data_IF_154701015589
#
_entry.id   IF_154701015589
#
_cell.length_a   1.000
_cell.length_b   1.000
_cell.length_c   1.000
_cell.angle_alpha   90.00
_cell.angle_beta   90.00
_cell.angle_gamma   90.00
#
_symmetry.space_group_name_H-M   'P 1'
#
loop_
_entity.id
_entity.type
_entity.pdbx_description
1 polymer ?
#
# COMPACT_ATOMS: atom_id res chain seq x y z
N UNK A 1 -11.14 5.96 -11.70
CA UNK A 1 -10.19 4.69 -10.91
C UNK A 1 -11.25 4.95 -9.13
N UNK A 2 -11.42 3.75 -9.08
CA UNK A 2 -12.25 3.55 -7.73
C UNK A 2 -10.97 3.44 -7.31
N UNK A 3 -10.49 4.17 -5.80
CA UNK A 3 -10.08 3.84 -4.95
C UNK A 3 -10.68 3.14 -3.54
N UNK A 4 -10.54 2.09 -3.51
CA UNK A 4 -10.90 1.56 -2.15
C UNK A 4 -9.66 1.40 -1.23
N UNK A 5 -9.80 1.90 0.24
CA UNK A 5 -8.86 2.05 1.10
C UNK A 5 -9.36 1.71 1.94
N UNK A 6 -8.86 0.80 3.04
CA UNK A 6 -9.88 0.27 4.57
C UNK A 6 -10.25 1.20 5.61
N UNK A 7 -11.05 1.48 5.30
CA UNK A 7 -12.50 2.27 6.01
C UNK A 7 -12.43 3.36 5.69
N UNK A 8 -11.85 3.65 4.51
CA UNK A 8 -12.09 5.08 4.15
C UNK A 8 -12.88 5.29 2.84
N UNK A 9 -14.13 5.61 2.85
CA UNK A 9 -15.08 5.56 1.55
C UNK A 9 -14.36 5.94 0.20
N UNK A 10 -14.81 4.98 -0.57
CA UNK A 10 -13.96 4.64 -2.13
C UNK A 10 -13.95 6.30 -2.47
N UNK A 11 -12.82 6.42 -3.62
CA UNK A 11 -12.79 7.19 -4.30
C UNK A 11 -13.01 7.56 -5.72
N UNK A 12 -13.92 8.14 -6.53
CA UNK A 12 -13.46 8.21 -7.88
C UNK A 12 -12.61 9.12 -8.64
N UNK A 13 -11.49 8.84 -9.30
CA UNK A 13 -10.85 9.57 -9.99
C UNK A 13 -11.25 9.87 -11.40
N UNK A 14 -10.95 10.96 -12.10
CA UNK A 14 -12.01 11.64 -12.83
C UNK A 14 -10.56 12.16 -13.80
N UNK A 15 -9.58 11.13 -13.99
CA UNK A 15 -8.50 11.35 -15.34
C UNK A 15 -8.80 11.63 -16.38
N UNK A 16 -10.11 11.56 -16.73
CA UNK A 16 -10.17 11.28 -18.02
C UNK A 16 -11.53 13.09 -18.80
N UNK A 17 -11.80 13.73 -17.51
CA UNK A 17 -13.48 14.49 -18.00
C UNK A 17 -13.27 15.60 -17.58
N UNK A 18 -13.57 16.10 -18.64
CA UNK A 18 -13.66 18.35 -18.29
C UNK A 18 -14.30 18.35 -17.16
N UNK A 19 -14.28 19.37 -16.00
CA UNK A 19 -14.55 19.79 -14.84
C UNK A 19 -16.63 19.80 -14.92
N UNK A 20 -16.78 20.68 -16.11
CA UNK A 20 -18.15 20.32 -16.11
C UNK A 20 -19.09 19.02 -16.28
N UNK A 21 -18.06 18.20 -17.00
CA UNK A 21 -18.67 16.71 -17.61
C UNK A 21 -18.61 16.17 -16.16
N UNK A 22 -17.31 16.29 -15.40
CA UNK A 22 -17.19 15.66 -13.76
C UNK A 22 -18.53 16.27 -12.99
N UNK A 23 -18.98 17.37 -13.16
CA UNK A 23 -19.80 17.74 -12.29
C UNK A 23 -21.16 17.15 -12.60
N UNK A 24 -21.58 17.43 -13.82
CA UNK A 24 -22.85 16.73 -13.80
C UNK A 24 -22.76 15.04 -14.27
N UNK A 25 -21.56 14.53 -13.74
CA UNK A 25 -21.52 12.83 -13.24
C UNK A 25 -21.22 12.93 -11.79
N UNK A 26 -20.76 13.51 -11.06
CA UNK A 26 -20.87 14.31 -9.75
C UNK A 26 -21.89 13.22 -9.08
N UNK A 27 -23.47 13.26 -9.06
CA UNK A 27 -24.33 12.66 -8.03
C UNK A 27 -23.93 10.83 -8.62
N UNK A 28 -24.32 10.74 -10.06
CA UNK A 28 -24.22 9.05 -10.19
C UNK A 28 -22.43 8.63 -10.05
N UNK A 29 -21.39 9.23 -9.68
CA UNK A 29 -20.18 8.88 -8.98
C UNK A 29 -20.39 8.19 -7.21
N UNK A 30 -21.37 9.75 -6.74
CA UNK A 30 -21.34 9.51 -5.31
C UNK A 30 -22.62 8.43 -4.91
N UNK A 31 -23.20 8.06 -5.83
CA UNK A 31 -24.28 7.04 -5.44
C UNK A 31 -23.26 5.73 -4.96
N UNK A 32 -21.63 5.74 -5.16
CA UNK A 32 -21.01 4.51 -5.51
C UNK A 32 -19.81 4.74 -4.97
N UNK A 33 -19.81 6.01 -4.16
CA UNK A 33 -18.04 6.02 -3.64
C UNK A 33 -18.42 7.28 -2.73
N UNK A 34 -17.89 7.17 -1.51
CA UNK A 34 -18.54 8.16 -0.18
C UNK A 34 -17.40 9.25 -0.32
N UNK A 35 -16.25 9.65 -1.37
CA UNK A 35 -15.82 10.79 -1.77
C UNK A 35 -15.13 11.17 -2.94
N UNK A 36 -16.08 12.15 -3.79
CA UNK A 36 -15.45 12.39 -5.63
C UNK A 36 -14.74 13.41 -5.24
N UNK A 37 -13.42 13.26 -5.81
CA UNK A 37 -12.45 14.52 -5.76
C UNK A 37 -12.14 14.79 -7.20
N UNK A 38 -12.55 15.92 -7.67
CA UNK A 38 -11.46 16.25 -9.52
C UNK A 38 -10.20 17.00 -9.04
N UNK A 39 -9.13 16.30 -9.13
CA UNK A 39 -7.62 16.11 -9.21
C UNK A 39 -7.30 16.68 -9.69
N UNK A 40 -7.78 17.63 -11.14
CA UNK A 40 -7.05 18.61 -11.97
C UNK A 40 -7.24 17.74 -13.89
N UNK A 41 -6.24 18.16 -14.41
CA UNK A 41 -6.46 17.75 -15.69
C UNK A 41 -6.23 16.19 -16.21
N UNK A 42 -6.64 15.87 -17.71
CA UNK A 42 -6.68 14.51 -17.37
C UNK A 42 -5.23 13.68 -17.52
N UNK A 43 -5.38 12.54 -16.76
CA UNK A 43 -4.43 11.87 -16.74
C UNK A 43 -3.62 12.38 -14.38
N UNK A 44 -3.79 13.20 -14.01
CA UNK A 44 -3.89 13.65 -12.78
C UNK A 44 -4.24 12.57 -12.01
N UNK A 45 -5.15 11.88 -11.92
CA UNK A 45 -6.04 11.36 -11.52
C UNK A 45 -5.18 10.01 -11.29
N UNK A 46 -4.79 9.58 -11.96
CA UNK A 46 -3.76 8.14 -12.79
C UNK A 46 -2.72 8.61 -11.70
N UNK A 47 -1.93 9.45 -12.05
CA UNK A 47 -1.05 10.32 -11.28
C UNK A 47 -1.19 10.10 -9.56
N UNK A 48 -2.13 10.91 -8.89
CA UNK A 48 -2.15 10.64 -7.63
C UNK A 48 -2.77 9.33 -7.43
N UNK A 49 -3.63 8.24 -7.88
CA UNK A 49 -3.34 6.90 -7.63
C UNK A 49 -2.22 6.53 -7.75
N UNK A 50 -0.92 6.49 -8.46
CA UNK A 50 0.67 6.03 -8.52
C UNK A 50 1.27 6.33 -7.54
N UNK A 51 0.71 7.80 -6.33
CA UNK A 51 1.59 8.14 -5.93
C UNK A 51 0.65 7.56 -4.24
N UNK A 52 -0.55 7.57 -4.11
CA UNK A 52 -0.89 6.96 -3.04
C UNK A 52 -0.38 5.49 -3.14
N UNK A 53 -0.41 4.68 -3.80
CA UNK A 53 0.07 2.98 -4.08
C UNK A 53 2.01 3.36 -3.78
N UNK A 54 2.13 4.33 -4.38
CA UNK A 54 3.96 4.22 -3.85
C UNK A 54 3.95 4.84 -2.15
N UNK A 55 3.32 5.58 -1.74
CA UNK A 55 3.07 5.54 -0.16
C UNK A 55 2.28 4.36 0.40
N UNK A 56 1.68 3.75 -0.23
CA UNK A 56 1.26 2.86 0.64
C UNK A 56 1.96 1.42 0.89
N UNK A 57 2.45 1.35 -0.29
CA UNK A 57 3.69 -0.14 -0.22
C UNK A 57 4.82 0.19 0.18
N UNK A 58 5.33 1.51 0.61
CA UNK A 58 6.61 2.35 1.16
C UNK A 58 6.14 1.92 2.60
N UNK A 59 5.18 2.06 2.86
CA UNK A 59 4.23 2.43 4.52
C UNK A 59 4.36 1.17 4.97
N UNK A 60 3.68 -0.12 4.13
CA UNK A 60 3.65 -1.68 4.46
C UNK A 60 4.88 -1.92 4.76
N UNK A 61 6.38 -1.76 3.80
CA UNK A 61 7.76 -2.20 4.01
C UNK A 61 8.51 -1.87 5.12
N UNK A 62 8.28 -0.44 5.06
CA UNK A 62 8.96 -0.01 6.98
C UNK A 62 7.68 -0.59 8.14
N UNK A 63 6.42 -1.18 7.79
CA UNK A 63 5.93 -1.86 8.85
C UNK A 63 6.49 -3.02 9.39
N UNK A 64 6.90 -3.93 7.96
CA UNK A 64 7.43 -5.66 7.46
C UNK A 64 8.87 -5.19 8.49
N UNK A 65 9.91 -4.22 8.62
CA UNK A 65 11.08 -4.15 8.92
C UNK A 65 10.90 -4.15 10.30
N UNK A 66 9.71 -2.74 10.78
CA UNK A 66 9.40 -2.77 12.25
C UNK A 66 9.10 -3.52 12.91
N UNK A 67 8.20 -4.89 12.47
CA UNK A 67 7.49 -5.65 13.27
C UNK A 67 8.56 -6.47 13.32
N UNK A 68 9.50 -7.33 12.22
CA UNK A 68 10.32 -8.51 12.52
C UNK A 68 11.81 -7.61 13.53
N UNK A 69 11.89 -6.63 13.47
CA UNK A 69 12.39 -5.92 14.49
C UNK A 69 12.28 -6.44 15.48
N UNK A 70 10.42 -5.77 16.12
CA UNK A 70 9.95 -6.35 17.44
C UNK A 70 10.06 -7.76 17.13
N UNK A 71 10.07 -8.67 16.31
CA UNK A 71 10.44 -10.51 16.67
C UNK A 71 11.65 -10.17 16.75
N UNK A 72 12.73 -9.60 16.60
CA UNK A 72 13.99 -9.83 16.94
C UNK A 72 14.62 -9.22 18.33
N UNK A 73 13.82 -8.47 19.12
CA UNK A 73 14.06 -7.58 20.36
C UNK A 73 13.08 -8.39 21.07
N UNK A 74 12.04 -9.41 20.96
CA UNK A 74 10.99 -10.16 21.73
C UNK A 74 10.17 -8.99 22.13
N UNK A 75 10.07 -8.35 21.97
CA UNK A 75 8.58 -8.17 22.19
C UNK A 75 7.54 -8.30 21.64
N UNK A 76 6.51 -8.39 22.27
CA UNK A 76 5.13 -8.80 21.98
C UNK A 76 4.46 -7.89 20.76
N UNK A 77 3.55 -8.62 19.64
CA UNK A 77 3.59 -7.82 18.61
C UNK A 77 2.47 -7.68 18.51
N UNK A 78 1.00 -8.27 19.85
CA UNK A 78 0.03 -7.22 19.79
C UNK A 78 0.36 -5.90 20.42
N UNK A 79 1.14 -5.66 21.54
CA UNK A 79 1.25 -4.81 22.77
C UNK A 79 2.17 -3.88 21.53
N UNK A 80 3.11 -3.90 20.78
CA UNK A 80 3.97 -3.49 19.59
C UNK A 80 2.70 -2.50 18.75
N UNK A 81 2.02 -3.75 18.25
CA UNK A 81 1.02 -2.77 17.44
C UNK A 81 -0.44 -1.67 18.37
N UNK A 82 -0.12 -2.23 19.16
CA UNK A 82 -1.04 -0.88 20.09
C UNK A 82 -0.51 0.23 19.95
N UNK A 83 0.61 0.26 20.39
CA UNK A 83 1.71 1.21 20.37
C UNK A 83 2.04 2.36 19.56
N UNK A 84 1.99 1.57 18.28
CA UNK A 84 2.76 2.28 16.68
C UNK A 84 1.09 2.77 16.08
N UNK A 85 -0.17 2.13 16.71
CA UNK A 85 -1.06 2.40 15.89
C UNK A 85 -1.94 3.66 16.70
N UNK A 86 -1.74 4.00 18.35
CA UNK A 86 -1.16 4.95 19.10
C UNK A 86 -0.78 5.89 18.96
N UNK A 87 0.70 6.07 17.86
CA UNK A 87 1.65 7.30 17.94
C UNK A 87 1.71 7.70 16.77
N UNK A 88 3.00 8.12 16.29
CA UNK A 88 3.14 9.21 15.21
C UNK A 88 3.24 7.83 14.04
N UNK A 89 3.97 6.51 14.51
CA UNK A 89 4.52 5.68 13.28
C UNK A 89 2.70 4.90 12.94
N UNK A 90 1.78 5.39 13.21
CA UNK A 90 0.40 4.78 12.29
C UNK A 90 0.55 4.88 11.43
N UNK A 91 -0.42 3.78 10.44
CA UNK A 91 -0.85 4.41 9.09
C UNK A 91 -1.88 3.17 8.57
N UNK A 92 -2.54 3.57 7.80
CA UNK A 92 -3.68 2.25 7.47
C UNK A 92 -2.82 1.30 6.73
N UNK A 93 -1.76 1.42 6.41
CA UNK A 93 -0.50 0.06 5.59
C UNK A 93 -0.40 -0.72 7.14
N UNK A 94 0.60 0.27 8.25
CA UNK A 94 0.42 -0.36 9.20
C UNK A 94 -0.27 -1.50 9.99
N UNK A 95 -1.87 -0.78 9.97
CA UNK A 95 -3.27 -1.60 10.32
C UNK A 95 -2.96 -2.76 9.47
N UNK A 96 -3.16 -2.75 8.29
CA UNK A 96 -3.12 -4.05 7.24
C UNK A 96 -2.10 -4.91 7.97
N UNK A 97 -0.78 -4.37 7.72
CA UNK A 97 0.03 -5.28 8.02
C UNK A 97 -0.09 -6.31 9.68
N UNK A 98 -0.56 -5.43 10.46
CA UNK A 98 -1.03 -5.85 12.03
C UNK A 98 -2.16 -7.14 11.23
N UNK A 99 -3.30 -6.72 11.04
CA UNK A 99 -4.72 -7.36 11.03
C UNK A 99 -4.31 -8.69 9.81
N UNK A 100 -3.51 -8.50 9.07
CA UNK A 100 -3.30 -9.56 7.78
C UNK A 100 -2.03 -10.33 8.33
N UNK A 101 -0.71 -9.57 7.84
CA UNK A 101 0.39 -10.53 7.81
C UNK A 101 0.45 -10.93 9.58
N UNK A 102 0.44 -10.54 10.85
CA UNK A 102 0.76 -11.07 12.27
C UNK A 102 -0.38 -12.23 12.30
N UNK A 103 -1.72 -12.43 11.76
CA UNK A 103 -2.56 -13.48 11.84
C UNK A 103 -2.13 -14.70 10.57
N UNK A 104 -1.37 -14.62 10.04
CA UNK A 104 -0.87 -15.38 8.73
C UNK A 104 -1.70 -15.59 7.61
N UNK A 105 -2.75 -14.39 7.31
CA UNK A 105 -3.63 -14.52 6.12
C UNK A 105 -3.29 -13.55 5.39
N UNK A 106 -2.61 -14.36 4.13
CA UNK A 106 -1.78 -13.90 3.24
C UNK A 106 -2.97 -14.28 1.61
N UNK A 107 -4.15 -14.20 1.49
CA UNK A 107 -4.91 -14.46 0.84
C UNK A 107 -4.93 -13.29 0.38
N UNK A 108 -5.34 -13.07 -1.11
CA UNK A 108 -5.08 -11.59 -1.89
C UNK A 108 -6.39 -11.01 -1.91
N UNK A 109 -6.15 -10.12 -1.28
CA UNK A 109 -7.48 -8.81 -1.56
C UNK A 109 -6.38 -8.14 -2.38
N UNK A 110 -5.41 -7.67 -2.45
CA UNK A 110 -4.86 -7.28 -3.15
C UNK A 110 -3.48 -7.81 -3.75
N UNK A 111 -3.21 -8.67 -4.43
CA UNK A 111 -2.60 -9.35 -5.25
C UNK A 111 -1.16 -8.42 -5.37
N UNK A 112 0.36 -9.20 -4.83
CA UNK A 112 1.74 -8.60 -4.72
C UNK A 112 2.24 -7.89 -6.15
N UNK A 113 1.65 -8.67 -6.88
CA UNK A 113 2.26 -8.58 -8.66
C UNK A 113 1.39 -6.93 -8.89
N UNK A 114 0.28 -6.99 -8.51
CA UNK A 114 -0.13 -6.20 -9.12
C UNK A 114 0.14 -4.62 -8.09
N UNK A 115 0.59 -4.62 -6.90
CA UNK A 115 1.70 -4.10 -5.89
C UNK A 115 3.35 -3.33 -6.47
N UNK A 116 3.73 -4.57 -7.39
CA UNK A 116 4.74 -4.68 -8.23
C UNK A 116 4.70 -3.96 -9.24
N UNK A 117 3.51 -3.95 -9.89
CA UNK A 117 3.25 -3.35 -11.50
C UNK A 117 2.75 -1.59 -10.89
N UNK A 118 2.25 -1.60 -9.97
CA UNK A 118 1.64 -0.22 -9.78
C UNK A 118 3.09 1.06 -9.28
N UNK A 119 4.14 0.15 -8.40
CA UNK A 119 5.35 0.78 -8.20
C UNK A 119 6.74 1.32 -9.40
N UNK A 120 6.67 0.13 -10.34
CA UNK A 120 7.37 0.01 -10.88
C UNK A 120 6.41 1.34 -11.78
N UNK A 121 5.28 1.72 -11.87
CA UNK A 121 4.95 2.42 -12.76
C UNK A 121 5.04 4.01 -12.01
N UNK A 122 4.84 3.69 -10.69
CA UNK A 122 5.08 5.21 -9.70
C UNK A 122 7.25 5.74 -10.01
N UNK A 123 7.92 4.76 -10.18
CA UNK A 123 9.08 5.46 -10.65
C UNK A 123 9.42 5.42 -11.88
N UNK A 124 8.67 5.16 -12.89
CA UNK A 124 8.11 5.44 -14.24
C UNK A 124 7.89 7.00 -14.23
N UNK A 125 7.25 7.41 -13.10
CA UNK A 125 6.35 8.67 -13.37
C UNK A 125 7.74 9.33 -12.26
N UNK A 126 8.38 8.97 -10.92
CA UNK A 126 9.40 10.10 -10.92
C UNK A 126 10.45 9.82 -11.65
N UNK A 127 10.98 9.14 -12.34
CA UNK A 127 11.88 10.00 -13.76
C UNK A 127 11.67 10.89 -14.32
N UNK A 128 10.35 10.26 -14.52
CA UNK A 128 9.69 11.36 -16.03
C UNK A 128 9.61 13.10 -15.71
N UNK A 129 8.72 12.91 -14.24
CA UNK A 129 8.90 14.29 -13.95
C UNK A 129 10.45 15.45 -12.79
N UNK A 130 11.41 13.92 -13.06
CA UNK A 130 12.63 14.57 -12.42
C UNK A 130 12.84 14.27 -11.29
N UNK A 131 11.84 13.68 -10.28
CA UNK A 131 12.30 13.55 -8.66
C UNK A 131 12.61 12.10 -8.04
N UNK A 132 13.93 12.67 -7.28
CA UNK A 132 14.26 11.48 -6.80
C UNK A 132 13.27 10.81 -5.85
N UNK A 133 13.38 8.80 -6.12
CA UNK A 133 12.41 8.36 -5.36
C UNK A 133 13.11 7.42 -4.52
N UNK A 134 13.48 7.48 -3.73
CA UNK A 134 14.77 5.85 -3.42
C UNK A 134 13.86 5.16 -2.55
N UNK A 135 12.60 5.65 -1.44
CA UNK A 135 12.22 4.96 -1.05
C UNK A 135 10.79 3.83 -1.90
N UNK A 136 10.51 4.48 -2.52
CA UNK A 136 10.34 4.03 -3.68
C UNK A 136 10.77 2.77 -4.33
N UNK A 137 12.30 3.36 -4.81
CA UNK A 137 13.02 2.05 -5.52
C UNK A 137 13.83 0.90 -4.33
N UNK A 138 13.96 1.39 -3.33
CA UNK A 138 13.91 0.67 -2.05
C UNK A 138 12.42 -0.57 -1.76
N UNK A 139 11.39 -0.11 -2.00
CA UNK A 139 10.01 -0.87 -1.88
C UNK A 139 10.15 -1.92 -2.98
N UNK A 140 9.91 -1.23 -4.35
CA UNK A 140 10.41 -2.14 -5.32
C UNK A 140 11.04 -3.25 -5.74
N UNK A 141 12.34 -3.05 -4.66
CA UNK A 141 13.50 -4.09 -4.70
C UNK A 141 13.06 -5.22 -3.56
N UNK A 142 12.48 -4.83 -2.82
CA UNK A 142 11.74 -5.57 -1.62
C UNK A 142 10.09 -6.44 -2.79
N UNK A 143 9.77 -5.83 -3.06
CA UNK A 143 8.56 -6.79 -3.93
C UNK A 143 8.73 -7.36 -5.38
N UNK A 144 10.37 -7.14 -5.84
CA UNK A 144 10.95 -8.23 -6.71
C UNK A 144 11.61 -9.46 -6.00
N UNK A 145 12.29 -8.85 -4.43
CA UNK A 145 12.31 -10.00 -3.45
C UNK A 145 11.34 -10.90 -3.52
N UNK A 146 10.51 -11.01 -3.02
CA UNK A 146 8.83 -11.56 -2.75
C UNK A 146 8.42 -11.81 -3.94
N UNK A 147 8.38 -11.76 -5.09
CA UNK A 147 7.72 -12.44 -6.13
C UNK A 147 9.14 -13.23 -6.53
N UNK A 148 10.33 -13.27 -6.27
CA UNK A 148 11.29 -14.21 -6.28
C UNK A 148 11.18 -15.55 -5.78
N UNK A 149 10.80 -15.16 -4.84
CA UNK A 149 10.27 -15.90 -3.75
C UNK A 149 8.65 -16.78 -4.09
N UNK A 150 8.19 -16.84 -5.35
CA UNK A 150 7.03 -17.02 -5.73
C UNK A 150 5.50 -16.39 -5.03
N UNK A 151 5.86 -15.18 -4.08
CA UNK A 151 4.71 -14.42 -3.48
C UNK A 151 3.67 -13.88 -4.00
N UNK A 152 4.32 -13.74 -5.62
CA UNK A 152 3.44 -12.79 -6.74
C UNK A 152 1.80 -12.69 -6.44
N UNK A 153 1.33 -14.31 -6.54
CA UNK A 153 -0.22 -14.48 -6.44
C UNK A 153 -1.46 -13.95 -5.12
N UNK A 154 0.35 -13.83 -3.71
CA UNK A 154 -0.06 -13.72 -2.50
C UNK A 154 -0.82 -12.15 -2.42
N UNK A 155 -1.45 -11.54 -0.87
CA UNK A 155 -1.94 -10.53 -0.56
C UNK A 155 -0.74 -9.77 -0.60
N UNK A 156 -0.27 -8.34 -0.58
CA UNK A 156 0.72 -7.65 -0.74
C UNK A 156 1.50 -7.64 0.42
N UNK A 157 0.86 -7.58 1.59
CA UNK A 157 1.31 -8.13 2.92
C UNK A 157 2.47 -9.14 3.15
N UNK A 158 2.26 -10.07 2.18
CA UNK A 158 3.31 -11.40 1.87
C UNK A 158 4.43 -11.08 1.89
N UNK A 159 4.87 -9.51 1.58
CA UNK A 159 6.32 -8.92 2.00
C UNK A 159 7.15 -9.00 3.01
N UNK A 160 6.03 -9.36 4.06
CA UNK A 160 6.80 -9.62 5.42
C UNK A 160 7.95 -10.87 5.12
N UNK A 161 7.41 -12.17 4.17
CA UNK A 161 8.14 -13.42 4.16
C UNK A 161 9.23 -13.27 3.82
N UNK A 162 10.16 -12.34 3.32
CA UNK A 162 11.42 -11.80 2.76
C UNK A 162 11.95 -12.03 3.53
N UNK A 163 11.69 -11.17 4.87
CA UNK A 163 12.52 -11.08 5.94
C UNK A 163 12.33 -12.37 7.12
N UNK A 164 10.76 -12.48 7.23
CA UNK A 164 10.98 -13.72 8.03
C UNK A 164 11.51 -15.10 7.65
N UNK A 165 11.70 -15.47 6.06
CA UNK A 165 12.65 -16.41 5.65
C UNK A 165 14.21 -15.94 6.01
N UNK A 166 14.83 -14.83 5.76
CA UNK A 166 16.00 -14.21 6.41
C UNK A 166 16.60 -14.66 7.72
N UNK A 167 15.42 -14.36 8.42
CA UNK A 167 15.59 -14.45 10.12
C UNK A 167 15.38 -15.66 11.02
N UNK A 168 14.56 -16.51 9.81
CA UNK A 168 14.07 -17.73 10.68
C UNK A 168 13.33 -17.78 11.09
N UNK A 169 12.16 -16.55 11.26
CA UNK A 169 11.15 -16.58 12.40
C UNK A 169 10.09 -16.09 12.43
N UNK A 170 8.78 -15.96 12.49
CA UNK A 170 7.64 -15.43 11.96
C UNK A 170 7.24 -14.79 12.83
N UNK A 171 6.39 -13.43 12.10
CA UNK A 171 6.05 -12.25 12.82
C UNK A 171 4.47 -12.56 13.10
N UNK A 172 3.61 -13.66 14.18
CA UNK A 172 2.46 -14.28 14.39
C UNK A 172 2.00 -13.14 15.78
N UNK A 173 0.81 -13.01 15.68
CA UNK A 173 0.47 -12.66 17.11
C UNK A 173 0.30 -14.16 17.90
N UNK A 174 0.34 -14.36 19.34
CA UNK A 174 0.37 -15.48 20.43
C UNK A 174 -0.50 -15.68 20.82
#
# INVERSE_FOLDING_TARGET
MKLDTDGVAPRVNDSTVRVAAFEAQRPVLAAFSGAVIHVGAIGMGSTAKLINNMLAFANMATAAEGLMMGVAAGIDLGKLAEVVLGSSGASASFKSMTTRALTGDFKASFALDLAHKDLRLAQQLADEVGVPSPMGAATLNLLRMARAQGLGPSDVTAMINVYEKSQGQEARLK
#
